data_IF_850972443258
#
_entry.id   IF_850972443258
#
_cell.length_a   1.000
_cell.length_b   1.000
_cell.length_c   1.000
_cell.angle_alpha   90.00
_cell.angle_beta   90.00
_cell.angle_gamma   90.00
#
_symmetry.space_group_name_H-M   'P 1'
#
loop_
_entity.id
_entity.type
_entity.pdbx_description
1 polymer ?
#
# COMPACT_ATOMS: atom_id res chain seq x y z
N UNK A 1 -1.87 12.47 -21.39
CA UNK A 1 -1.36 12.63 -20.13
C UNK A 1 -0.28 11.44 -19.99
N UNK A 2 0.92 11.61 -19.82
CA UNK A 2 2.01 10.68 -19.98
C UNK A 2 2.25 10.39 -18.25
N UNK A 3 2.61 9.96 -17.81
CA UNK A 3 3.07 9.63 -16.79
C UNK A 3 4.47 10.28 -16.41
N UNK A 4 5.06 11.30 -16.46
CA UNK A 4 6.15 11.87 -16.42
C UNK A 4 6.60 11.72 -15.30
N UNK A 5 7.12 10.88 -14.76
CA UNK A 5 8.55 10.90 -13.81
C UNK A 5 8.17 9.90 -12.72
N UNK A 6 8.60 8.92 -13.39
CA UNK A 6 8.76 7.32 -12.49
C UNK A 6 9.99 6.95 -12.36
N UNK A 7 10.80 7.62 -11.37
CA UNK A 7 11.89 7.63 -10.54
C UNK A 7 10.98 6.53 -9.12
N UNK A 8 9.86 6.48 -9.44
CA UNK A 8 8.82 5.06 -8.20
C UNK A 8 8.32 4.00 -8.94
N UNK A 9 9.27 3.96 -10.11
CA UNK A 9 8.75 2.64 -10.88
C UNK A 9 8.20 1.50 -10.49
N UNK A 10 8.66 0.67 -9.44
CA UNK A 10 8.39 -0.76 -8.76
C UNK A 10 7.94 -1.01 -7.61
N UNK A 11 7.54 0.11 -6.85
CA UNK A 11 6.55 0.29 -6.12
C UNK A 11 5.26 1.48 -5.58
N UNK A 12 4.11 0.33 -5.88
CA UNK A 12 3.15 0.93 -5.46
C UNK A 12 2.23 0.67 -4.22
N UNK A 13 2.31 1.57 -3.67
CA UNK A 13 1.69 2.09 -1.90
C UNK A 13 -0.04 2.33 -2.19
N UNK A 14 -0.51 1.11 -1.45
CA UNK A 14 -2.12 1.84 -1.26
C UNK A 14 -3.02 1.45 0.26
N UNK A 15 -3.43 2.56 0.78
CA UNK A 15 -4.10 2.66 1.59
C UNK A 15 -5.54 2.06 2.03
N UNK A 16 -6.06 1.32 2.75
CA UNK A 16 -7.63 1.19 3.12
C UNK A 16 -7.61 0.75 4.38
N UNK A 17 -9.04 1.49 4.95
CA UNK A 17 -9.44 1.53 6.15
C UNK A 17 -9.96 0.08 6.53
N UNK A 18 -10.25 -0.72 5.16
CA UNK A 18 -11.17 -2.11 5.47
C UNK A 18 -10.44 -3.43 4.88
N UNK A 19 -10.44 -4.30 5.21
CA UNK A 19 -9.81 -5.44 4.15
C UNK A 19 -10.56 -5.95 3.48
N UNK A 20 -11.63 -6.24 3.01
CA UNK A 20 -12.50 -5.76 1.84
C UNK A 20 -11.95 -4.96 0.69
N UNK A 21 -11.87 -3.88 1.11
CA UNK A 21 -11.42 -2.34 0.23
C UNK A 21 -10.10 -2.66 -0.04
N UNK A 22 -8.96 -3.06 1.04
CA UNK A 22 -7.24 -3.45 0.59
C UNK A 22 -7.74 -4.57 -0.84
N UNK A 23 -8.67 -5.89 -0.40
CA UNK A 23 -8.78 -6.80 -1.88
C UNK A 23 -9.19 -5.99 -2.86
N UNK A 24 -10.14 -5.57 -2.94
CA UNK A 24 -10.51 -4.70 -4.11
C UNK A 24 -9.66 -3.81 -5.11
N UNK A 25 -8.60 -3.39 -4.08
CA UNK A 25 -7.98 -2.51 -4.56
C UNK A 25 -6.55 -3.13 -5.07
N UNK A 26 -6.18 -4.51 -4.63
CA UNK A 26 -5.13 -5.10 -5.14
C UNK A 26 -5.85 -6.02 -6.57
N UNK A 27 -7.04 -6.23 -6.41
CA UNK A 27 -7.72 -7.23 -7.89
C UNK A 27 -7.67 -6.51 -8.74
N UNK A 28 -8.04 -4.66 -8.65
CA UNK A 28 -8.05 -3.91 -9.19
C UNK A 28 -6.85 -3.36 -10.06
N UNK A 29 -6.16 -3.19 -8.97
CA UNK A 29 -4.12 -2.54 -9.74
C UNK A 29 -3.95 -3.85 -10.20
N UNK A 30 -4.25 -5.74 -9.99
CA UNK A 30 -3.71 -6.40 -10.55
C UNK A 30 -4.29 -6.30 -12.13
N UNK A 31 -5.33 -6.31 -12.40
CA UNK A 31 -6.46 -6.14 -13.63
C UNK A 31 -5.98 -5.21 -14.56
N UNK A 32 -5.42 -3.61 -14.03
CA UNK A 32 -5.24 -2.59 -14.43
C UNK A 32 -3.61 -2.19 -15.45
N UNK A 33 -2.61 -3.50 -14.05
CA UNK A 33 -1.52 -3.30 -14.69
C UNK A 33 -1.47 -4.51 -15.71
N UNK A 34 -1.98 -5.54 -15.93
CA UNK A 34 -2.13 -6.97 -17.19
C UNK A 34 -2.60 -6.21 -17.83
N UNK A 35 -3.44 -5.16 -17.95
CA UNK A 35 -4.36 -4.09 -19.32
C UNK A 35 -2.93 -3.45 -19.76
N UNK A 36 -2.53 -2.80 -19.00
CA UNK A 36 -1.02 -2.20 -19.53
C UNK A 36 0.28 -3.08 -19.98
N UNK A 37 0.38 -4.77 -19.89
CA UNK A 37 1.16 -5.52 -19.83
C UNK A 37 2.39 -5.32 -18.70
N UNK A 38 1.90 -4.87 -17.37
CA UNK A 38 2.49 -4.67 -16.36
C UNK A 38 2.39 -6.09 -15.48
N UNK A 39 3.13 -7.15 -15.02
CA UNK A 39 2.94 -8.22 -14.05
C UNK A 39 3.49 -7.55 -12.29
N UNK A 40 2.46 -7.79 -11.83
CA UNK A 40 2.87 -7.53 -10.27
C UNK A 40 3.30 -8.70 -9.98
N UNK A 41 4.74 -8.34 -9.41
CA UNK A 41 5.45 -9.28 -8.37
C UNK A 41 5.07 -9.82 -7.32
N UNK A 42 4.22 -11.27 -6.83
CA UNK A 42 3.17 -11.71 -6.04
C UNK A 42 4.11 -11.47 -4.79
N UNK A 43 5.52 -12.38 -4.76
CA UNK A 43 6.24 -12.28 -3.53
C UNK A 43 6.73 -11.26 -3.03
N UNK A 44 6.98 -9.91 -3.77
CA UNK A 44 6.95 -9.03 -3.66
C UNK A 44 6.27 -8.23 -2.76
N UNK A 45 4.78 -8.04 -3.63
CA UNK A 45 3.73 -7.63 -2.33
C UNK A 45 3.09 -7.93 -1.23
N UNK A 46 3.59 -7.58 -0.53
CA UNK A 46 3.95 -7.14 1.45
C UNK A 46 2.45 -5.82 1.67
N UNK A 47 2.34 -6.12 2.69
CA UNK A 47 0.78 -5.83 3.67
C UNK A 47 1.08 -5.36 4.96
N UNK A 48 1.10 -4.08 5.12
CA UNK A 48 1.32 -3.28 6.73
C UNK A 48 -0.24 -3.06 7.48
N UNK A 49 -0.37 -4.37 7.99
CA UNK A 49 -1.88 -3.92 9.10
C UNK A 49 -2.00 -3.10 9.95
N UNK A 50 -2.18 -1.82 10.29
CA UNK A 50 -2.16 -0.88 11.30
C UNK A 50 -3.58 -1.23 11.93
N UNK A 51 -3.92 -0.64 13.27
CA UNK A 51 -5.04 -0.61 13.79
C UNK A 51 -6.36 -2.05 13.63
N UNK A 52 -6.10 -3.02 13.12
CA UNK A 52 -6.65 -3.81 13.20
C UNK A 52 -5.91 -5.34 13.80
N UNK A 53 -7.14 -5.57 14.45
CA UNK A 53 -7.02 -7.53 14.74
C UNK A 53 -7.27 -8.55 13.73
N UNK A 54 -7.70 -7.91 12.76
CA UNK A 54 -7.95 -9.00 11.89
C UNK A 54 -6.83 -9.27 11.10
N UNK A 55 -6.81 -10.68 11.24
CA UNK A 55 -5.75 -11.99 10.85
C UNK A 55 -5.72 -12.44 9.38
N UNK A 56 -7.06 -12.15 8.85
CA UNK A 56 -7.34 -13.14 7.98
C UNK A 56 -6.47 -12.56 6.49
N UNK A 57 -6.22 -13.56 5.73
CA UNK A 57 -5.19 -13.18 4.35
C UNK A 57 -5.70 -12.69 3.73
N UNK A 58 -5.02 -11.67 3.09
CA UNK A 58 -4.85 -11.19 1.70
C UNK A 58 -4.50 -11.53 0.85
N UNK A 59 -5.45 -12.06 -0.44
CA UNK A 59 -4.85 -13.22 -1.20
C UNK A 59 -4.90 -12.25 -2.44
N UNK A 60 -3.69 -12.34 -3.54
CA UNK A 60 -3.51 -11.82 -4.58
C UNK A 60 -3.08 -12.91 -5.89
N UNK A 61 -4.64 -13.16 -6.65
CA UNK A 61 -4.33 -14.51 -7.70
C UNK A 61 -4.23 -15.77 -7.10
N UNK A 62 -4.69 -16.22 -5.61
CA UNK A 62 -4.41 -16.94 -4.38
C UNK A 62 -3.38 -16.89 -4.02
N UNK A 63 -2.32 -16.31 -4.33
CA UNK A 63 -1.12 -16.38 -3.06
C UNK A 63 -1.58 -15.29 -1.88
N UNK A 64 -1.06 -15.55 -0.89
CA UNK A 64 -1.00 -14.65 0.00
C UNK A 64 -0.31 -13.73 0.33
N UNK A 65 -0.47 -12.32 0.72
CA UNK A 65 0.64 -11.60 0.40
C UNK A 65 1.38 -11.46 2.12
N UNK A 66 2.36 -10.59 2.43
CA UNK A 66 3.32 -10.89 3.18
C UNK A 66 3.37 -10.06 4.37
N UNK A 67 2.47 -10.20 5.12
CA UNK A 67 2.43 -9.32 6.39
C UNK A 67 3.71 -8.68 7.16
N UNK A 68 4.00 -7.85 6.51
CA UNK A 68 5.32 -6.72 7.39
C UNK A 68 4.81 -6.21 8.72
N UNK A 69 5.49 -6.08 9.28
CA UNK A 69 5.51 -5.00 10.41
C UNK A 69 5.96 -3.65 10.49
N UNK A 70 6.59 -3.50 9.40
CA UNK A 70 7.48 -1.68 9.13
C UNK A 70 7.15 -2.05 7.55
N UNK A 71 6.95 -0.65 7.02
CA UNK A 71 6.85 -0.35 5.38
C UNK A 71 7.56 1.64 5.59
N UNK A 72 8.67 1.16 4.36
CA UNK A 72 9.77 2.33 3.76
C UNK A 72 9.02 3.04 3.36
N UNK A 73 8.24 4.45 3.50
CA UNK A 73 7.44 5.28 2.28
C UNK A 73 8.22 6.36 2.04
N UNK A 74 9.42 6.79 1.36
CA UNK A 74 9.87 7.91 1.07
C UNK A 74 11.08 8.19 2.28
N UNK A 75 11.55 7.46 2.78
CA UNK A 75 12.36 7.24 3.87
C UNK A 75 11.91 7.25 5.01
N UNK A 76 10.26 7.53 5.26
CA UNK A 76 9.84 7.28 6.40
C UNK A 76 9.59 5.66 6.48
N UNK A 77 9.65 5.22 7.70
CA UNK A 77 9.09 4.47 8.78
C UNK A 77 7.63 4.32 9.41
N UNK A 78 6.53 3.18 8.54
CA UNK A 78 5.75 3.31 9.37
C UNK A 78 5.67 1.89 9.75
N UNK A 79 4.87 1.02 11.12
CA UNK A 79 4.97 0.82 11.48
C UNK A 79 3.24 0.03 11.85
N UNK A 80 3.03 -0.94 12.33
CA UNK A 80 1.60 -1.24 12.35
C UNK A 80 0.73 -0.15 14.09
N UNK A 81 1.69 0.43 14.62
CA UNK A 81 1.19 1.19 15.63
C UNK A 81 0.88 2.80 14.86
N UNK A 82 1.17 3.07 13.06
CA UNK A 82 0.79 4.10 12.83
C UNK A 82 1.70 5.11 12.92
N UNK A 83 3.15 4.84 13.97
CA UNK A 83 3.86 5.34 14.42
C UNK A 83 5.31 5.40 13.96
N UNK A 84 5.90 6.44 13.49
CA UNK A 84 7.67 6.64 13.25
C UNK A 84 8.06 6.78 14.88
N UNK A 85 8.49 5.67 15.89
CA UNK A 85 8.85 6.63 17.19
C UNK A 85 10.14 7.53 17.37
N UNK A 86 10.26 8.20 16.06
CA UNK A 86 10.69 9.69 16.18
C UNK A 86 10.16 10.85 15.53
N UNK A 87 9.85 11.29 16.06
CA UNK A 87 9.48 13.08 15.95
C UNK A 87 9.15 13.00 14.83
N UNK A 88 7.74 12.85 14.50
CA UNK A 88 7.24 13.61 13.52
C UNK A 88 5.55 14.20 13.96
N UNK A 89 5.80 15.45 14.63
CA UNK A 89 4.78 16.12 14.48
C UNK A 89 4.87 16.64 13.50
N UNK A 90 3.64 16.69 12.49
CA UNK A 90 3.37 17.08 10.94
C UNK A 90 3.16 16.33 9.92
N UNK A 91 2.25 15.72 9.91
CA UNK A 91 2.08 14.66 8.10
C UNK A 91 0.27 14.68 8.45
N UNK A 92 -0.31 14.59 9.67
CA UNK A 92 -1.80 14.43 9.46
C UNK A 92 -2.62 15.60 9.20
N UNK A 93 -2.21 16.70 8.25
CA UNK A 93 -2.83 17.53 7.76
C UNK A 93 -2.82 17.62 6.08
N UNK A 94 -2.08 16.85 5.29
CA UNK A 94 -2.21 17.10 4.06
C UNK A 94 -3.05 16.03 3.09
N UNK A 95 -3.71 14.60 4.10
CA UNK A 95 -5.14 14.53 3.19
C UNK A 95 -6.38 14.43 2.60
N UNK A 96 -6.37 15.94 3.66
CA UNK A 96 -7.23 16.99 3.52
C UNK A 96 -7.87 17.75 2.72
N UNK A 97 -6.38 18.24 1.89
CA UNK A 97 -6.44 19.10 0.99
C UNK A 97 -5.98 18.68 -0.41
N UNK A 98 -6.71 17.02 -0.68
CA UNK A 98 -7.00 17.17 -2.35
C UNK A 98 -8.20 16.25 -2.55
N UNK A 99 -9.19 16.51 -2.28
CA UNK A 99 -10.80 16.83 -2.83
C UNK A 99 -11.47 18.00 -2.48
N UNK A 100 -11.10 18.73 -3.25
CA UNK A 100 -12.65 19.90 -4.07
C UNK A 100 -13.47 19.69 -5.10
#
# INVERSE_FOLDING_TARGET
MQLEDLDFADDLTLLSQAQQRMKEKTTRVAAASGAVGLNIHKGKSKILRYNTACINPITNDGEDLEDVKTFTYLGSIIDEQGGSDADVNESVKQEQYIYN
#
